data_IF_711166481472
#
_entry.id   IF_711166481472
#
_cell.length_a   1.000
_cell.length_b   1.000
_cell.length_c   1.000
_cell.angle_alpha   90.00
_cell.angle_beta   90.00
_cell.angle_gamma   90.00
#
_symmetry.space_group_name_H-M   'P 1'
#
loop_
_entity.id
_entity.type
_entity.pdbx_description
1 polymer ?
#
# COMPACT_ATOMS: atom_id res chain seq x y z
N UNK A 1 3.52 18.41 -14.52
CA UNK A 1 4.34 17.40 -14.36
C UNK A 1 5.70 18.09 -13.83
N UNK A 2 6.43 18.78 -15.30
CA UNK A 2 7.75 19.82 -15.43
C UNK A 2 7.98 20.55 -13.89
N UNK A 3 6.61 21.42 -13.65
CA UNK A 3 6.51 22.00 -12.42
C UNK A 3 6.76 21.38 -10.58
N UNK A 4 6.02 20.29 -10.77
CA UNK A 4 6.09 19.10 -9.67
C UNK A 4 7.70 18.92 -9.68
N UNK A 5 8.02 18.64 -11.05
CA UNK A 5 9.83 18.19 -11.09
C UNK A 5 10.22 19.38 -10.12
N UNK A 6 10.81 20.26 -11.02
CA UNK A 6 11.33 22.11 -10.66
C UNK A 6 10.97 22.31 -9.27
N UNK A 7 9.93 21.80 -8.45
CA UNK A 7 10.14 21.91 -6.86
C UNK A 7 9.98 21.05 -6.45
N UNK A 8 10.40 19.76 -7.01
CA UNK A 8 10.80 18.10 -5.83
C UNK A 8 9.33 18.02 -5.25
N UNK A 9 8.19 18.00 -5.86
CA UNK A 9 7.08 17.37 -4.73
C UNK A 9 6.65 16.48 -4.54
N UNK A 10 6.01 15.97 -3.77
CA UNK A 10 5.18 14.74 -3.70
C UNK A 10 4.05 14.49 -4.48
N UNK A 11 4.11 13.37 -4.98
CA UNK A 11 2.75 12.99 -5.96
C UNK A 11 2.68 11.73 -5.79
N UNK A 12 0.92 11.43 -4.93
CA UNK A 12 0.49 10.13 -4.86
C UNK A 12 -0.09 9.77 -6.16
N UNK A 13 0.30 8.14 -6.72
CA UNK A 13 0.12 7.80 -7.96
C UNK A 13 -0.79 6.59 -7.52
N UNK A 14 -1.69 6.42 -7.96
CA UNK A 14 -3.11 5.58 -8.16
C UNK A 14 -2.34 4.82 -9.85
N UNK A 15 -1.70 3.86 -9.81
CA UNK A 15 -1.81 3.13 -10.96
C UNK A 15 -2.71 2.50 -11.74
N UNK A 16 -3.22 2.79 -12.91
CA UNK A 16 -4.34 2.02 -13.67
C UNK A 16 -3.70 1.05 -14.42
N UNK A 17 -4.67 0.05 -14.69
CA UNK A 17 -4.56 -1.22 -15.52
C UNK A 17 -5.12 -2.40 -14.75
N UNK A 18 -5.30 -3.46 -15.11
CA UNK A 18 -5.43 -4.70 -14.23
C UNK A 18 -4.25 -5.04 -12.87
N UNK A 19 -3.31 -5.04 -13.59
CA UNK A 19 -2.03 -5.61 -12.94
C UNK A 19 -1.40 -4.42 -12.00
N UNK A 20 -2.16 -3.41 -11.83
CA UNK A 20 -1.12 -2.08 -11.32
C UNK A 20 0.14 -2.22 -11.33
N UNK A 21 1.13 -2.02 -10.78
CA UNK A 21 2.55 -2.20 -10.80
C UNK A 21 3.07 -3.16 -11.37
N UNK A 22 2.30 -4.34 -11.21
CA UNK A 22 2.67 -5.23 -12.37
C UNK A 22 2.78 -5.54 -13.89
N UNK A 23 2.21 -4.38 -13.94
CA UNK A 23 2.33 -4.05 -15.59
C UNK A 23 3.32 -3.51 -16.59
N UNK A 24 4.05 -4.16 -17.31
CA UNK A 24 4.81 -4.04 -18.05
C UNK A 24 5.30 -2.29 -18.34
N UNK A 25 4.09 -1.77 -18.99
CA UNK A 25 4.44 -0.20 -19.13
C UNK A 25 3.93 0.80 -18.37
N UNK A 26 3.71 0.22 -17.09
CA UNK A 26 3.59 1.02 -15.79
C UNK A 26 5.33 0.82 -15.41
N UNK A 27 5.62 -0.50 -15.66
CA UNK A 27 6.79 -0.36 -14.89
C UNK A 27 7.59 0.47 -15.80
N UNK A 28 7.79 0.47 -16.67
CA UNK A 28 8.63 1.29 -17.74
C UNK A 28 8.35 2.34 -18.23
N UNK A 29 7.12 3.30 -17.39
CA UNK A 29 6.59 4.29 -17.21
C UNK A 29 7.64 4.96 -16.18
N UNK A 30 7.15 4.32 -15.22
CA UNK A 30 7.94 4.37 -13.57
C UNK A 30 8.88 4.88 -13.97
N UNK A 31 9.94 3.93 -14.58
CA UNK A 31 11.41 3.94 -14.24
C UNK A 31 11.71 5.33 -15.45
N UNK A 32 11.06 5.07 -16.85
CA UNK A 32 11.29 6.71 -17.59
C UNK A 32 11.11 7.66 -16.59
N UNK A 33 10.28 7.79 -15.87
CA UNK A 33 9.81 8.90 -14.74
C UNK A 33 10.69 9.47 -13.90
N UNK A 34 11.09 8.65 -13.10
CA UNK A 34 11.96 8.57 -11.73
C UNK A 34 13.39 8.29 -12.34
N UNK A 35 13.52 7.95 -13.37
CA UNK A 35 15.14 8.28 -13.50
C UNK A 35 15.46 9.34 -14.72
N UNK A 36 14.67 9.84 -15.39
CA UNK A 36 15.02 10.81 -16.57
C UNK A 36 14.13 11.68 -16.77
N UNK A 37 12.69 11.10 -16.76
CA UNK A 37 11.90 12.74 -17.21
C UNK A 37 11.83 13.73 -16.34
N UNK A 38 11.30 12.69 -14.33
CA UNK A 38 11.11 13.71 -13.69
C UNK A 38 11.99 13.26 -12.09
N UNK A 39 13.23 13.26 -12.26
CA UNK A 39 14.21 12.64 -11.61
C UNK A 39 13.85 13.37 -9.95
N UNK A 40 13.12 14.42 -10.18
CA UNK A 40 13.30 15.14 -8.40
C UNK A 40 11.65 15.02 -8.08
N UNK A 41 10.62 14.33 -8.74
CA UNK A 41 9.49 14.11 -8.34
C UNK A 41 9.79 13.30 -7.34
N UNK A 42 9.31 12.86 -5.89
CA UNK A 42 8.71 12.07 -5.29
C UNK A 42 7.42 11.55 -5.29
N UNK A 43 7.42 10.08 -5.44
CA UNK A 43 5.99 9.30 -6.11
C UNK A 43 5.99 8.36 -4.54
N UNK A 44 4.38 8.37 -4.05
CA UNK A 44 3.79 7.50 -3.30
C UNK A 44 3.21 6.78 -4.21
N UNK A 45 3.10 5.55 -3.97
CA UNK A 45 2.55 4.63 -5.00
C UNK A 45 1.40 4.19 -4.14
N UNK A 46 0.16 4.56 -3.92
CA UNK A 46 -1.23 4.19 -3.30
C UNK A 46 -1.05 2.41 -3.41
N UNK A 47 -2.00 1.98 -2.04
CA UNK A 47 -2.40 0.66 -1.97
C UNK A 47 -1.25 -0.36 -2.40
N UNK A 48 -0.11 0.17 -2.14
CA UNK A 48 1.07 -1.15 -2.15
C UNK A 48 1.66 -1.06 -3.40
N UNK A 49 1.23 0.13 -4.35
CA UNK A 49 1.46 0.08 -5.66
C UNK A 49 0.27 -0.52 -6.45
N UNK A 50 -1.20 -0.39 -6.04
CA UNK A 50 -2.28 -1.15 -6.43
C UNK A 50 -2.21 -2.48 -6.16
N UNK A 51 -1.68 -3.32 -5.53
CA UNK A 51 -1.83 -4.30 -5.24
C UNK A 51 -2.76 -4.81 -4.01
N UNK A 52 -3.97 -4.93 -4.43
CA UNK A 52 -4.82 -6.12 -3.51
C UNK A 52 -4.93 -7.29 -3.70
N UNK A 53 -4.16 -7.85 -4.44
CA UNK A 53 -3.77 -9.29 -4.23
C UNK A 53 -2.16 -9.54 -4.58
N UNK A 54 -1.60 -10.59 -3.79
CA UNK A 54 -0.20 -11.25 -4.10
C UNK A 54 0.28 -11.02 -5.12
N UNK A 55 0.06 -10.74 -6.37
CA UNK A 55 0.64 -11.27 -7.90
C UNK A 55 1.14 -9.15 -8.06
N UNK A 56 0.39 -8.47 -8.21
CA UNK A 56 0.95 -7.33 -8.84
C UNK A 56 2.05 -6.66 -8.16
N UNK A 57 1.99 -7.07 -6.91
CA UNK A 57 3.64 -6.88 -6.55
C UNK A 57 4.91 -7.82 -6.63
N UNK A 58 4.39 -9.16 -6.57
CA UNK A 58 5.22 -9.91 -6.84
C UNK A 58 6.32 -10.09 -8.16
N UNK A 59 5.38 -9.73 -9.20
CA UNK A 59 5.80 -9.80 -10.30
C UNK A 59 6.46 -8.42 -10.59
N UNK A 60 6.34 -7.41 -9.75
CA UNK A 60 7.22 -5.67 -9.65
C UNK A 60 8.02 -5.01 -9.02
N UNK A 61 7.90 -5.77 -7.43
CA UNK A 61 9.06 -6.00 -6.69
C UNK A 61 10.42 -5.73 -6.98
N UNK A 62 10.84 -6.53 -7.58
CA UNK A 62 12.58 -6.26 -7.99
C UNK A 62 13.04 -5.29 -9.37
N UNK A 63 12.09 -4.74 -9.83
CA UNK A 63 12.27 -3.78 -10.50
C UNK A 63 12.19 -2.16 -9.06
N UNK A 64 10.58 -2.55 -8.80
CA UNK A 64 11.08 -1.14 -7.74
C UNK A 64 11.71 -1.33 -6.93
N UNK A 65 11.69 -1.99 -6.27
CA UNK A 65 13.02 -1.51 -5.36
C UNK A 65 14.34 -1.08 -5.71
N UNK A 66 14.88 -1.54 -7.15
CA UNK A 66 15.59 -0.38 -7.21
C UNK A 66 15.70 0.83 -8.49
N UNK A 67 13.88 1.26 -8.40
CA UNK A 67 13.61 2.59 -8.75
C UNK A 67 14.26 3.83 -7.95
N UNK A 68 14.49 4.71 -8.03
CA UNK A 68 14.70 6.18 -6.91
C UNK A 68 13.61 7.00 -7.50
N UNK A 69 13.05 7.63 -6.10
CA UNK A 69 12.27 8.22 -5.41
C UNK A 69 11.13 7.95 -5.93
N UNK A 70 10.60 7.02 -5.21
CA UNK A 70 9.40 6.15 -5.00
C UNK A 70 9.52 5.25 -3.45
N UNK A 71 8.09 5.89 -2.87
CA UNK A 71 7.63 5.14 -1.96
C UNK A 71 6.25 4.51 -1.77
N UNK A 72 5.99 4.01 -0.77
CA UNK A 72 4.69 3.33 -0.66
C UNK A 72 3.61 3.28 0.33
N UNK A 73 1.97 4.02 0.18
CA UNK A 73 1.43 3.58 1.19
C UNK A 73 0.63 2.45 1.36
N UNK A 74 0.27 2.06 2.34
CA UNK A 74 -0.56 0.87 2.54
C UNK A 74 -1.62 0.95 2.83
N UNK A 75 -2.31 2.19 2.28
CA UNK A 75 -4.06 2.01 2.38
C UNK A 75 -4.78 1.49 1.79
N UNK A 76 -5.96 1.20 2.41
CA UNK A 76 -6.99 0.46 1.55
C UNK A 76 -6.65 -1.03 1.58
N UNK A 77 -5.22 -1.78 1.60
CA UNK A 77 -5.04 -3.12 1.36
C UNK A 77 -5.43 -3.92 2.54
N UNK A 78 -5.98 -4.36 2.61
CA UNK A 78 -6.61 -5.72 3.93
C UNK A 78 -6.13 -7.12 3.10
N UNK A 79 -5.36 -7.51 2.32
CA UNK A 79 -4.52 -8.83 2.19
C UNK A 79 -3.56 -8.66 2.90
N UNK A 80 -3.13 -9.99 3.36
CA UNK A 80 -1.69 -9.54 4.25
C UNK A 80 -0.23 -10.14 2.92
N UNK A 81 -0.71 -10.84 2.09
CA UNK A 81 0.25 -11.29 1.05
C UNK A 81 0.66 -10.03 0.45
N UNK A 82 0.11 -8.89 -0.03
CA UNK A 82 1.23 -7.95 -0.78
C UNK A 82 1.99 -7.34 0.15
N UNK A 83 1.76 -7.31 1.64
CA UNK A 83 2.50 -7.22 2.84
C UNK A 83 3.87 -7.62 2.97
N UNK A 84 3.50 -9.26 2.83
CA UNK A 84 4.93 -9.69 2.82
C UNK A 84 5.65 -10.03 2.02
N UNK A 85 5.36 -9.37 1.23
CA UNK A 85 5.85 -9.20 -0.49
C UNK A 85 6.74 -8.07 -0.19
N UNK A 86 6.12 -6.93 0.48
CA UNK A 86 6.83 -5.20 0.47
C UNK A 86 7.51 -5.65 1.18
N UNK A 87 7.31 -5.93 2.61
CA UNK A 87 8.06 -6.09 3.95
C UNK A 87 9.04 -6.71 3.64
N UNK A 88 9.78 -7.70 2.96
CA UNK A 88 10.49 -8.89 2.68
C UNK A 88 12.26 -8.59 1.66
N UNK A 89 11.13 -7.22 0.60
CA UNK A 89 11.91 -6.68 -0.69
C UNK A 89 12.33 -5.75 -0.74
N UNK A 90 11.70 -4.73 0.49
CA UNK A 90 11.80 -3.23 0.08
C UNK A 90 12.72 -2.72 1.34
N UNK A 91 13.03 -1.34 1.25
CA UNK A 91 13.56 -0.81 2.53
C UNK A 91 12.17 0.17 2.90
N UNK A 92 12.28 -0.58 4.68
CA UNK A 92 11.12 -0.01 5.58
C UNK A 92 11.32 1.54 5.56
N UNK A 93 12.37 1.87 5.47
CA UNK A 93 12.22 3.47 5.29
C UNK A 93 11.22 4.39 4.01
N UNK A 94 10.84 3.43 2.97
CA UNK A 94 10.35 3.98 1.63
C UNK A 94 8.76 3.49 1.85
N UNK A 95 8.00 3.45 2.89
CA UNK A 95 6.99 2.81 3.60
C UNK A 95 5.91 3.81 4.47
N UNK A 96 5.20 4.08 4.37
CA UNK A 96 3.94 4.91 5.03
C UNK A 96 2.93 4.40 5.28
N UNK A 97 2.72 4.26 6.04
CA UNK A 97 0.87 4.00 6.95
C UNK A 97 0.58 4.99 6.42
N UNK A 98 -1.02 4.60 6.00
CA UNK A 98 -2.14 5.28 5.60
C UNK A 98 -3.53 4.25 5.60
N UNK A 99 -4.48 4.87 6.01
CA UNK A 99 -5.93 4.33 5.92
C UNK A 99 -6.95 4.38 4.73
N UNK A 100 -6.76 5.18 3.98
CA UNK A 100 -7.55 5.53 2.78
C UNK A 100 -8.99 5.75 3.70
N UNK A 101 -8.86 5.85 5.17
CA UNK A 101 -10.54 6.44 6.38
C UNK A 101 -11.52 6.56 6.03
N UNK A 102 -11.06 8.29 4.83
CA UNK A 102 -12.26 8.51 4.53
C UNK A 102 -13.02 7.89 3.03
N UNK A 103 -14.18 7.16 3.22
CA UNK A 103 -14.67 6.87 1.90
C UNK A 103 -14.56 5.36 2.29
N UNK A 104 -13.34 5.13 1.50
CA UNK A 104 -12.41 3.67 1.05
C UNK A 104 -12.27 2.50 2.07
N UNK A 105 -12.26 3.21 3.12
CA UNK A 105 -11.77 1.86 4.46
C UNK A 105 -12.65 2.12 5.69
N UNK A 106 -13.93 3.10 5.58
CA UNK A 106 -14.83 3.35 6.66
C UNK A 106 -15.63 2.29 6.53
N UNK A 107 -16.15 1.38 6.34
CA UNK A 107 -17.10 0.12 6.08
C UNK A 107 -16.60 -1.06 7.16
N UNK A 108 -17.90 -1.97 7.31
CA UNK A 108 -17.94 -3.05 7.55
C UNK A 108 -17.69 -4.47 6.96
N UNK A 109 -16.17 -5.01 6.78
CA UNK A 109 -15.71 -6.12 5.85
C UNK A 109 -14.11 -5.74 5.47
N UNK A 110 -14.27 -6.46 4.24
CA UNK A 110 -12.75 -5.66 3.89
C UNK A 110 -12.50 -5.55 2.12
N UNK A 111 -11.40 -5.38 1.57
CA UNK A 111 -10.69 -6.23 0.18
C UNK A 111 -10.43 -7.25 0.06
N UNK A 112 -11.21 -8.39 -0.52
CA UNK A 112 -11.15 -9.73 -0.23
C UNK A 112 -10.42 -9.79 -1.86
N UNK A 113 -9.46 -10.49 -1.43
CA UNK A 113 -8.63 -11.41 -2.90
C UNK A 113 -9.15 -12.45 -2.99
N UNK A 114 -9.82 -12.99 -4.00
CA UNK A 114 -10.09 -14.28 -4.84
C UNK A 114 -8.81 -14.76 -6.03
N UNK A 115 -7.86 -15.31 -5.33
CA UNK A 115 -7.22 -15.59 -6.23
C UNK A 115 -6.41 -14.50 -6.86
N UNK A 116 -6.32 -13.98 -8.29
CA UNK A 116 -5.78 -12.87 -8.71
C UNK A 116 -6.54 -11.67 -8.92
N UNK A 117 -8.67 -11.80 -8.41
CA UNK A 117 -9.49 -10.66 -8.39
C UNK A 117 -9.21 -10.75 -7.07
N UNK A 118 -9.45 -9.10 -7.16
CA UNK A 118 -10.22 -8.70 -5.70
C UNK A 118 -11.35 -7.99 -5.53
N UNK A 119 -11.94 -7.42 -4.80
CA UNK A 119 -13.43 -7.33 -4.54
C UNK A 119 -13.51 -6.65 -3.15
N UNK A 120 -14.25 -5.37 -3.28
CA UNK A 120 -14.58 -4.78 -1.89
C UNK A 120 -16.27 -5.75 -1.25
N UNK A 121 -16.15 -6.11 -0.16
CA UNK A 121 -17.25 -7.23 0.47
C UNK A 121 -17.31 -5.90 1.35
N UNK A 122 -18.57 -5.53 1.58
CA UNK A 122 -19.11 -4.42 2.06
C UNK A 122 -20.06 -5.69 3.41
N UNK A 123 -20.18 -6.02 4.46
CA UNK A 123 -20.78 -6.64 4.97
C UNK A 123 -21.61 -6.60 5.65
N UNK A 124 -22.72 -5.25 5.52
CA UNK A 124 -23.56 -4.94 6.06
C UNK A 124 -24.29 -4.97 5.11
N UNK A 125 -24.13 -5.01 4.00
CA UNK A 125 -25.00 -4.83 2.47
C UNK A 125 -25.25 -6.63 2.25
N UNK A 126 -24.83 -7.92 2.83
CA UNK A 126 -24.99 -8.83 2.30
C UNK A 126 -25.97 -9.86 3.15
N UNK A 127 -26.95 -9.52 2.50
CA UNK A 127 -28.24 -10.37 2.97
C UNK A 127 -28.26 -11.75 3.21
N UNK A 128 -27.41 -12.26 3.03
CA UNK A 128 -26.67 -13.71 2.69
C UNK A 128 -25.82 -13.99 4.10
N UNK A 129 -25.31 -12.53 4.54
CA UNK A 129 -23.99 -12.82 5.67
C UNK A 129 -25.00 -13.56 7.46
N UNK A 130 -24.83 -14.51 7.66
CA UNK A 130 -25.72 -14.91 9.11
C UNK A 130 -24.29 -15.41 9.69
N UNK A 131 -24.03 -14.89 11.54
CA UNK A 131 -22.99 -15.08 12.09
C UNK A 131 -23.29 -16.09 13.46
N UNK A 132 -24.57 -17.33 12.70
CA UNK A 132 -24.58 -18.51 13.56
C UNK A 132 -23.64 -18.89 14.29
N UNK A 133 -22.36 -18.92 14.27
CA UNK A 133 -21.42 -20.04 14.81
C UNK A 133 -20.82 -19.05 15.60
N UNK A 134 -20.88 -17.57 15.86
CA UNK A 134 -20.07 -16.48 16.53
C UNK A 134 -20.83 -15.80 17.08
N UNK A 135 -20.31 -14.65 18.51
CA UNK A 135 -21.22 -13.41 18.67
C UNK A 135 -20.38 -12.62 18.05
N UNK A 136 -18.98 -12.90 17.41
CA UNK A 136 -18.08 -11.88 16.91
C UNK A 136 -18.71 -11.13 15.78
N UNK A 137 -18.53 -9.81 15.09
CA UNK A 137 -18.86 -9.13 13.90
C UNK A 137 -17.81 -8.73 13.49
N UNK A 138 -18.30 -8.38 12.03
CA UNK A 138 -16.93 -7.68 11.31
C UNK A 138 -16.31 -6.58 11.47
N UNK A 139 -15.75 -6.39 11.63
CA UNK A 139 -15.07 -4.71 12.11
C UNK A 139 -14.28 -4.25 10.80
N UNK A 140 -14.36 -2.79 10.78
CA UNK A 140 -14.69 -1.87 9.76
C UNK A 140 -12.74 -2.16 9.29
N UNK A 141 -12.86 -2.10 7.50
CA UNK A 141 -12.19 -2.73 6.56
C UNK A 141 -10.28 -1.57 7.11
N UNK A 142 -10.33 -0.56 7.85
CA UNK A 142 -9.57 -0.07 8.52
C UNK A 142 -8.51 -0.72 9.57
N UNK A 143 -9.44 -1.67 10.41
CA UNK A 143 -9.11 -2.21 11.31
C UNK A 143 -8.34 -3.57 10.40
N UNK A 144 -9.38 -3.88 10.04
CA UNK A 144 -8.51 -5.44 8.93
C UNK A 144 -7.50 -4.97 8.04
N UNK A 145 -7.08 -3.68 8.11
CA UNK A 145 -6.20 -3.68 7.33
C UNK A 145 -4.63 -3.80 8.38
N UNK A 146 -4.64 -2.69 9.75
CA UNK A 146 -3.92 -2.93 10.81
C UNK A 146 -3.57 -4.23 11.21
N UNK A 147 -4.89 -5.27 11.23
CA UNK A 147 -4.49 -6.65 11.42
C UNK A 147 -3.56 -7.12 10.23
N UNK A 148 -3.56 -7.11 9.04
CA UNK A 148 -3.34 -7.42 7.93
C UNK A 148 -1.24 -7.05 8.12
N UNK A 149 -1.61 -5.64 8.05
CA UNK A 149 -0.05 -4.70 8.24
C UNK A 149 0.46 -5.97 9.57
N UNK A 150 -0.33 -6.37 10.70
CA UNK A 150 0.21 -6.54 11.71
C UNK A 150 0.99 -8.09 11.59
N UNK A 151 0.15 -8.78 10.89
CA UNK A 151 0.38 -10.29 10.94
C UNK A 151 1.91 -10.11 9.96
N UNK A 152 1.86 -9.48 8.55
CA UNK A 152 2.74 -9.41 7.89
C UNK A 152 4.28 -9.07 8.40
N UNK A 153 4.13 -8.10 9.35
CA UNK A 153 5.29 -7.64 10.38
C UNK A 153 5.78 -8.68 10.81
N UNK A 154 5.16 -9.35 11.78
CA UNK A 154 5.20 -11.05 12.49
C UNK A 154 6.32 -11.78 11.66
N UNK A 155 5.22 -11.94 10.74
CA UNK A 155 5.87 -13.09 9.47
C UNK A 155 7.17 -12.16 8.90
N UNK A 156 7.15 -11.22 8.78
CA UNK A 156 8.53 -10.91 8.48
C UNK A 156 9.72 -10.55 9.47
N UNK A 157 9.42 -10.98 10.56
CA UNK A 157 10.16 -10.63 12.02
C UNK A 157 10.61 -9.12 11.56
N UNK A 158 10.05 -8.33 11.65
CA UNK A 158 10.60 -6.55 11.27
C UNK A 158 10.42 -6.03 13.39
N UNK A 159 11.42 -5.58 13.44
CA UNK A 159 11.55 -5.35 14.53
C UNK A 159 11.12 -3.82 15.28
N UNK A 160 11.25 -3.47 16.17
CA UNK A 160 10.42 -2.39 16.64
C UNK A 160 10.78 -0.89 15.95
N UNK A 161 11.97 -0.86 15.51
CA UNK A 161 12.88 0.57 14.52
C UNK A 161 11.12 0.65 13.49
N UNK A 162 11.50 -0.65 12.47
CA UNK A 162 11.13 -0.80 11.58
C UNK A 162 9.91 -0.36 11.78
N UNK A 163 9.30 -1.00 12.59
CA UNK A 163 7.44 -0.65 12.64
C UNK A 163 7.26 0.86 12.81
N UNK A 164 8.07 1.55 13.55
CA UNK A 164 8.16 2.87 13.75
C UNK A 164 8.50 3.84 12.60
N UNK A 165 9.47 3.23 11.59
CA UNK A 165 9.29 3.78 10.60
C UNK A 165 8.18 3.95 9.69
N UNK A 166 7.67 2.49 9.75
CA UNK A 166 6.33 2.53 8.74
C UNK A 166 5.11 3.49 8.93
N UNK A 167 5.06 3.45 10.31
CA UNK A 167 3.91 4.07 11.00
C UNK A 167 4.07 5.23 11.26
N UNK A 168 5.34 6.02 11.33
CA UNK A 168 5.12 7.63 11.32
C UNK A 168 6.57 8.35 11.40
N UNK A 169 7.51 7.21 11.29
CA UNK A 169 9.26 8.10 11.59
C UNK A 169 9.39 8.68 10.04
N UNK A 170 9.15 7.88 9.18
CA UNK A 170 9.09 8.12 7.67
C UNK A 170 8.56 9.31 7.21
N UNK A 171 6.73 9.57 7.36
CA UNK A 171 6.39 10.22 7.15
C UNK A 171 6.82 11.63 7.69
N UNK A 172 7.29 12.05 9.09
CA UNK A 172 7.63 12.94 9.99
C UNK A 172 9.40 13.08 9.27
N UNK A 173 9.84 12.24 8.99
CA UNK A 173 11.35 12.27 7.96
C UNK A 173 11.01 13.41 6.58
N UNK A 174 10.21 12.66 5.66
CA UNK A 174 9.66 12.87 4.19
C UNK A 174 9.15 14.00 4.43
N UNK A 175 8.03 14.53 5.06
CA UNK A 175 7.25 15.32 5.01
C UNK A 175 7.50 16.69 6.08
N UNK A 176 9.07 16.61 6.39
CA UNK A 176 9.46 17.61 7.78
C UNK A 176 8.28 17.93 8.51
N UNK A 177 7.65 17.01 9.21
CA UNK A 177 6.60 17.13 10.11
C UNK A 177 7.71 17.32 11.61
N UNK A 178 6.93 18.57 12.31
CA UNK A 178 7.68 18.46 13.53
C UNK A 178 6.89 17.78 14.65
N UNK A 179 7.96 16.26 14.64
CA UNK A 179 7.33 15.67 15.85
C UNK A 179 8.48 15.51 16.90
N UNK A 180 7.77 15.73 18.41
CA UNK A 180 8.51 16.03 19.51
C UNK A 180 9.54 14.61 20.13
#
# INVERSE_FOLDING_TARGET
MELANDLGIWITLHMAKQDGCGDKENLKNLEEFTTKKYPKIKWILAHVARSFTYRPIEKAIDTLKNLPNIWYDLSAVTDVRPFITLFKNEDHKRIFYGTDGIESASFHGAYTAYGHFHYQIETDKLESLNFSHTSNRPIISLYEQLISIKQASIICEMNGEQIEDVFWRNAVREFNIPWK
#
